data_IF_524729140908
#
_entry.id   IF_524729140908
#
_cell.length_a   1.000
_cell.length_b   1.000
_cell.length_c   1.000
_cell.angle_alpha   90.00
_cell.angle_beta   90.00
_cell.angle_gamma   90.00
#
_symmetry.space_group_name_H-M   'P 1'
#
loop_
_entity.id
_entity.type
_entity.pdbx_description
1 polymer ?
#
# COMPACT_ATOMS: atom_id res chain seq x y z
N UNK A 1 8.26 52.23 -2.04
CA UNK A 1 7.37 52.93 -1.24
C UNK A 1 7.28 51.88 0.18
N UNK A 2 8.29 51.49 1.30
CA UNK A 2 8.30 50.80 2.29
C UNK A 2 7.09 51.09 3.15
N UNK A 3 5.86 50.68 3.58
CA UNK A 3 4.91 51.05 4.32
C UNK A 3 5.68 49.75 5.47
N UNK A 4 6.15 50.41 6.61
CA UNK A 4 6.51 49.45 7.39
C UNK A 4 6.56 50.33 8.93
N UNK A 5 4.83 50.97 9.09
CA UNK A 5 4.53 50.89 10.31
C UNK A 5 3.68 50.00 10.77
N UNK A 6 3.88 49.30 11.74
CA UNK A 6 4.05 47.70 12.35
C UNK A 6 2.88 47.24 13.17
N UNK A 7 1.88 47.12 13.29
CA UNK A 7 0.54 47.07 13.75
C UNK A 7 1.11 46.33 15.33
N UNK A 8 1.98 45.69 15.42
CA UNK A 8 2.40 44.59 16.87
C UNK A 8 2.55 45.95 18.10
N UNK A 9 2.79 47.60 17.74
CA UNK A 9 2.88 48.43 18.85
C UNK A 9 1.42 48.58 18.92
N UNK A 10 0.46 48.87 18.33
CA UNK A 10 -1.07 48.78 18.48
C UNK A 10 -1.72 47.60 19.43
N UNK A 11 -1.40 46.41 18.76
CA UNK A 11 -1.84 45.28 19.54
C UNK A 11 -1.51 45.32 21.32
N UNK A 12 -0.04 45.59 21.84
CA UNK A 12 0.05 45.95 22.86
C UNK A 12 0.89 47.37 22.76
N UNK A 13 0.46 48.30 22.82
CA UNK A 13 1.42 49.28 23.39
C UNK A 13 1.57 49.79 24.72
N UNK A 14 1.60 48.66 26.21
CA UNK A 14 2.16 48.66 27.57
C UNK A 14 3.06 48.11 27.37
N UNK A 15 3.76 47.38 26.44
CA UNK A 15 5.17 46.89 26.63
C UNK A 15 6.66 47.72 27.41
N UNK A 16 7.41 47.30 27.69
CA UNK A 16 8.52 48.16 28.15
C UNK A 16 9.38 48.25 26.59
N UNK A 17 10.00 49.35 26.04
CA UNK A 17 10.48 49.48 25.28
C UNK A 17 9.76 49.68 23.72
N UNK A 18 8.84 49.92 23.94
CA UNK A 18 7.86 49.80 22.32
C UNK A 18 8.28 48.43 21.88
N UNK A 19 8.19 47.16 22.58
CA UNK A 19 8.78 45.88 21.61
C UNK A 19 7.48 45.69 21.07
N UNK A 20 6.17 45.84 21.12
CA UNK A 20 4.94 45.36 20.67
C UNK A 20 4.50 44.10 21.27
N UNK A 21 3.43 43.20 20.76
CA UNK A 21 3.01 42.13 20.63
C UNK A 21 4.19 40.70 20.14
N UNK A 22 4.73 40.03 21.19
CA UNK A 22 5.46 38.89 20.43
C UNK A 22 4.80 37.92 19.83
N UNK A 23 3.72 38.06 19.49
CA UNK A 23 2.65 37.18 18.04
C UNK A 23 2.56 38.39 16.89
N UNK A 24 3.05 39.46 17.07
CA UNK A 24 2.60 40.47 15.85
C UNK A 24 4.32 40.81 15.46
N UNK A 25 4.56 40.82 16.46
CA UNK A 25 6.40 41.15 15.62
C UNK A 25 6.72 40.31 14.31
N UNK A 26 6.57 40.77 13.01
CA UNK A 26 7.18 40.15 12.18
C UNK A 26 8.81 40.07 12.47
N UNK A 27 9.39 39.22 12.88
CA UNK A 27 10.93 38.82 13.34
C UNK A 27 11.63 38.74 11.71
N UNK A 28 12.91 39.46 11.17
CA UNK A 28 13.22 39.50 10.27
C UNK A 28 14.30 38.32 10.59
N UNK A 29 13.87 37.46 9.26
CA UNK A 29 14.32 36.37 9.36
C UNK A 29 16.17 36.58 9.77
N UNK A 30 16.60 35.46 10.23
CA UNK A 30 18.18 35.59 10.20
C UNK A 30 19.31 35.02 9.24
N UNK A 31 18.63 34.37 7.95
CA UNK A 31 18.81 34.00 6.95
C UNK A 31 17.98 34.59 5.96
N UNK A 32 18.45 35.63 4.59
CA UNK A 32 17.47 36.02 3.28
C UNK A 32 16.81 35.04 2.75
N UNK A 33 17.79 34.10 1.80
CA UNK A 33 17.26 33.18 0.86
C UNK A 33 18.58 32.75 0.37
N UNK A 34 17.98 31.29 -0.32
CA UNK A 34 19.12 30.56 -1.10
C UNK A 34 20.29 31.05 -1.55
N UNK A 35 19.62 32.35 -2.99
CA UNK A 35 20.37 33.15 -3.38
C UNK A 35 21.51 34.24 -2.76
N UNK A 36 21.38 34.47 -1.32
CA UNK A 36 21.95 35.25 -0.64
C UNK A 36 23.13 34.69 0.40
N UNK A 37 22.49 33.47 0.81
CA UNK A 37 23.34 32.47 1.64
C UNK A 37 23.57 31.19 0.96
N UNK A 38 23.97 30.86 -0.01
CA UNK A 38 23.47 29.12 -0.68
C UNK A 38 24.30 28.33 0.22
N UNK A 39 25.55 28.98 1.63
CA UNK A 39 26.37 28.18 2.43
C UNK A 39 25.27 27.26 3.45
N UNK A 40 24.36 28.14 3.98
CA UNK A 40 23.53 27.77 5.07
C UNK A 40 22.28 26.67 4.15
N UNK A 41 22.09 27.06 2.87
CA UNK A 41 20.54 25.99 2.85
C UNK A 41 21.60 24.53 1.73
N UNK A 42 22.69 24.68 1.85
CA UNK A 42 23.36 23.41 1.83
C UNK A 42 22.89 21.72 1.88
N UNK A 43 22.64 21.56 3.63
CA UNK A 43 21.61 20.40 4.25
C UNK A 43 20.01 20.38 3.86
N UNK A 44 19.56 21.42 2.79
CA UNK A 44 18.29 21.50 2.67
C UNK A 44 18.17 20.83 1.29
N UNK A 45 19.33 21.33 0.30
CA UNK A 45 19.55 20.89 -0.88
C UNK A 45 19.01 19.39 -1.37
N UNK A 46 18.18 19.43 -1.68
CA UNK A 46 17.64 17.63 -2.51
C UNK A 46 19.11 16.77 -3.10
N UNK A 47 19.91 16.20 -2.42
CA UNK A 47 20.58 15.53 -3.38
C UNK A 47 19.99 14.61 -3.40
N UNK A 48 19.85 13.89 -4.62
CA UNK A 48 19.44 12.97 -5.76
C UNK A 48 19.96 11.81 -4.62
N UNK A 49 18.79 11.06 -3.82
CA UNK A 49 20.00 9.99 -3.53
C UNK A 49 19.67 8.99 -4.60
N UNK A 50 20.67 8.97 -5.35
CA UNK A 50 21.00 7.92 -6.36
C UNK A 50 20.47 6.66 -5.59
N UNK A 51 19.70 6.00 -6.38
CA UNK A 51 20.12 4.42 -6.21
C UNK A 51 18.71 4.10 -4.83
N UNK A 52 18.32 5.30 -4.58
CA UNK A 52 16.55 4.34 -3.23
C UNK A 52 15.71 3.43 -4.53
N UNK A 53 16.55 2.48 -4.70
CA UNK A 53 15.33 1.74 -5.35
C UNK A 53 13.89 1.07 -4.54
N UNK A 54 12.96 2.17 -5.14
CA UNK A 54 11.94 2.09 -4.17
C UNK A 54 11.14 0.53 -4.54
N UNK A 55 11.29 -0.26 -3.90
CA UNK A 55 10.98 -1.77 -4.25
C UNK A 55 9.70 -1.55 -4.25
N UNK A 56 8.72 -1.50 -5.65
CA UNK A 56 7.55 -1.57 -5.54
C UNK A 56 6.93 -2.70 -5.17
N UNK A 57 6.17 -2.84 -3.98
CA UNK A 57 5.35 -3.65 -3.51
C UNK A 57 4.15 -4.19 -4.31
N UNK A 58 4.40 -5.75 -5.18
CA UNK A 58 3.62 -5.95 -6.62
C UNK A 58 2.37 -6.37 -6.17
N UNK A 59 1.47 -5.27 -5.50
CA UNK A 59 -0.13 -5.53 -5.56
C UNK A 59 -0.88 -6.55 -6.93
N UNK A 60 -1.83 -7.38 -6.04
CA UNK A 60 -1.85 -8.13 -7.30
C UNK A 60 -3.03 -7.51 -8.45
N UNK A 61 -2.63 -7.76 -9.37
CA UNK A 61 -3.62 -7.12 -10.22
C UNK A 61 -4.74 -7.83 -10.20
N UNK A 62 -6.01 -6.92 -10.81
CA UNK A 62 -7.31 -7.02 -10.03
C UNK A 62 -7.65 -6.90 -12.28
N UNK A 63 -8.18 -8.13 -12.53
CA UNK A 63 -8.60 -7.95 -13.21
C UNK A 63 -10.06 -7.29 -14.05
N UNK A 64 -10.27 -6.70 -14.61
CA UNK A 64 -11.70 -5.96 -15.00
C UNK A 64 -13.12 -6.75 -14.93
N UNK A 65 -13.48 -6.65 -14.19
CA UNK A 65 -15.15 -8.02 -14.01
C UNK A 65 -16.19 -6.67 -13.69
N UNK A 66 -17.05 -7.23 -13.77
CA UNK A 66 -18.50 -6.78 -13.50
C UNK A 66 -18.90 -6.94 -12.03
N UNK A 67 -19.32 -5.82 -11.41
CA UNK A 67 -20.06 -5.59 -10.07
C UNK A 67 -21.19 -6.48 -9.61
N UNK A 68 -20.66 -7.32 -8.65
CA UNK A 68 -21.59 -8.00 -8.52
C UNK A 68 -22.50 -7.89 -7.23
N UNK A 69 -23.28 -8.39 -6.45
CA UNK A 69 -24.33 -7.81 -5.57
C UNK A 69 -23.58 -8.04 -4.42
N UNK A 70 -23.16 -8.87 -4.38
CA UNK A 70 -21.89 -9.29 -2.91
C UNK A 70 -20.83 -8.02 -2.74
N UNK A 71 -20.47 -7.48 -3.87
CA UNK A 71 -19.40 -6.08 -4.34
C UNK A 71 -20.32 -4.68 -3.56
N UNK A 72 -21.38 -4.91 -3.79
CA UNK A 72 -22.04 -3.77 -3.41
C UNK A 72 -22.34 -3.95 -2.43
N UNK A 73 -22.26 -5.30 -1.63
CA UNK A 73 -23.02 -4.98 -0.11
C UNK A 73 -22.08 -4.71 0.58
N UNK A 74 -20.43 -5.14 0.31
CA UNK A 74 -19.69 -5.45 0.95
C UNK A 74 -19.02 -3.47 1.23
N UNK A 75 -19.37 -2.73 -0.41
CA UNK A 75 -19.22 -1.40 -0.36
C UNK A 75 -19.72 -0.93 0.65
N UNK A 76 -20.81 -1.34 0.77
CA UNK A 76 -22.58 -0.50 1.55
C UNK A 76 -21.89 -0.68 3.23
N UNK A 77 -21.40 -1.99 3.35
CA UNK A 77 -20.93 -2.50 4.90
C UNK A 77 -19.36 -1.46 5.22
N UNK A 78 -18.69 -1.45 4.43
CA UNK A 78 -17.56 -0.75 4.44
C UNK A 78 -17.55 0.56 4.67
N UNK A 79 -18.94 1.72 3.63
CA UNK A 79 -19.14 2.60 4.01
C UNK A 79 -19.76 3.12 5.00
N UNK A 80 -20.52 1.94 5.69
CA UNK A 80 -20.94 2.51 7.48
C UNK A 80 -19.74 1.95 8.27
N UNK A 81 -19.48 0.90 8.27
CA UNK A 81 -18.07 0.68 9.15
C UNK A 81 -17.77 1.68 9.31
N UNK A 82 -16.96 2.52 8.63
CA UNK A 82 -16.37 3.81 8.09
C UNK A 82 -16.50 5.19 9.22
N UNK A 83 -17.86 5.32 8.60
CA UNK A 83 -18.74 6.11 9.42
C UNK A 83 -18.73 6.48 11.09
N UNK A 84 -18.93 5.14 11.49
CA UNK A 84 -19.16 4.87 12.97
C UNK A 84 -18.14 4.50 13.37
N UNK A 85 -16.82 4.46 13.07
CA UNK A 85 -15.51 4.64 13.26
C UNK A 85 -15.19 5.61 13.44
N UNK A 86 -15.61 6.42 12.77
CA UNK A 86 -15.41 8.06 12.64
C UNK A 86 -15.83 8.43 13.72
N UNK A 87 -17.22 8.67 14.00
CA UNK A 87 -18.30 9.48 14.96
C UNK A 87 -17.29 8.37 16.44
N UNK A 88 -17.39 6.99 16.68
CA UNK A 88 -16.09 7.04 17.94
C UNK A 88 -15.56 7.38 18.16
N UNK A 89 -14.22 7.32 16.79
CA UNK A 89 -12.83 7.53 17.47
C UNK A 89 -12.79 9.37 17.64
N UNK A 90 -13.53 10.12 16.48
CA UNK A 90 -13.35 11.60 16.32
C UNK A 90 -14.42 12.27 16.52
N UNK A 91 -15.30 11.85 16.87
CA UNK A 91 -16.99 12.81 17.16
C UNK A 91 -18.12 12.96 15.64
N UNK A 92 -19.21 13.48 16.49
CA UNK A 92 -19.91 13.53 15.25
C UNK A 92 -19.39 14.75 14.22
N UNK A 93 -18.81 16.06 15.25
CA UNK A 93 -18.63 17.12 14.32
C UNK A 93 -17.69 16.78 13.30
N UNK A 94 -16.41 15.98 13.95
CA UNK A 94 -15.57 15.02 12.24
C UNK A 94 -16.06 14.79 11.50
N UNK A 95 -17.06 13.68 11.92
CA UNK A 95 -17.83 13.55 10.93
C UNK A 95 -18.04 14.44 9.47
N UNK A 96 -18.75 15.02 10.15
CA UNK A 96 -19.60 16.67 9.41
C UNK A 96 -18.72 17.66 8.31
N UNK A 97 -17.02 17.45 9.36
CA UNK A 97 -16.10 18.47 8.47
C UNK A 97 -15.62 17.71 8.07
N UNK A 98 -14.84 16.80 8.31
CA UNK A 98 -13.57 15.91 7.31
C UNK A 98 -13.99 14.67 6.57
N UNK A 99 -15.23 14.50 7.03
CA UNK A 99 -16.36 12.83 6.89
C UNK A 99 -15.25 12.18 7.00
N UNK A 100 -16.02 10.63 6.11
CA UNK A 100 -15.12 9.00 7.04
C UNK A 100 -13.87 8.95 6.77
N UNK A 101 -13.20 9.60 5.19
CA UNK A 101 -12.18 9.36 4.92
C UNK A 101 -11.32 9.27 5.51
N UNK A 102 -11.01 9.96 6.92
CA UNK A 102 -10.39 10.10 7.66
C UNK A 102 -9.75 8.92 8.40
N UNK A 103 -10.64 7.70 8.44
CA UNK A 103 -10.72 6.50 8.87
C UNK A 103 -10.18 5.33 8.11
N UNK A 104 -10.96 5.58 6.60
CA UNK A 104 -10.71 4.58 5.30
C UNK A 104 -11.17 5.55 3.99
N UNK A 105 -10.05 6.01 3.37
CA UNK A 105 -10.00 6.44 2.05
C UNK A 105 -10.79 6.08 1.43
N UNK A 106 -11.98 6.52 -0.46
CA UNK A 106 -12.29 5.61 -1.21
C UNK A 106 -11.38 4.65 -1.79
N UNK A 107 -10.33 4.90 -2.30
CA UNK A 107 -9.51 4.04 -2.94
C UNK A 107 -8.94 2.90 -1.93
N UNK A 108 -8.78 2.92 -0.65
CA UNK A 108 -8.66 2.07 0.24
C UNK A 108 -9.70 1.04 0.43
N UNK A 109 -11.19 1.44 0.50
CA UNK A 109 -12.00 0.77 0.18
C UNK A 109 -12.09 0.11 -1.14
N UNK A 110 -12.45 1.19 -2.06
CA UNK A 110 -12.34 0.40 -3.49
C UNK A 110 -11.40 -0.77 -3.77
N UNK A 111 -10.31 -0.30 -3.14
CA UNK A 111 -8.95 -2.06 -3.26
C UNK A 111 -9.50 -2.79 -2.70
N UNK A 112 -10.09 -2.80 -1.40
CA UNK A 112 -10.70 -3.78 -0.42
C UNK A 112 -11.78 -4.30 -1.27
N UNK A 113 -12.72 -3.79 -2.22
CA UNK A 113 -13.32 -4.13 -2.48
C UNK A 113 -13.09 -5.32 -3.94
N UNK A 114 -12.32 -4.49 -4.27
CA UNK A 114 -11.69 -5.38 -5.78
C UNK A 114 -10.89 -6.43 -5.19
N UNK A 115 -10.14 -6.68 -4.34
CA UNK A 115 -9.01 -7.57 -3.65
C UNK A 115 -9.95 -8.52 -2.93
N UNK A 116 -11.63 -8.30 -2.59
CA UNK A 116 -12.07 -9.29 -1.78
C UNK A 116 -12.99 -10.38 -3.34
N UNK A 117 -13.51 -9.26 -3.99
CA UNK A 117 -13.82 -10.21 -5.07
C UNK A 117 -13.17 -11.14 -6.04
N UNK A 118 -11.94 -11.02 -6.01
CA UNK A 118 -10.81 -11.95 -6.25
C UNK A 118 -10.24 -13.05 -5.04
N UNK A 119 -11.33 -12.95 -4.08
CA UNK A 119 -10.50 -13.79 -2.85
C UNK A 119 -9.02 -13.86 -2.50
N UNK A 120 -8.75 -12.65 -2.61
CA UNK A 120 -6.81 -12.31 -2.40
C UNK A 120 -6.83 -11.95 -1.26
N UNK A 121 -7.99 -11.00 -0.33
CA UNK A 121 -7.75 -10.99 1.17
C UNK A 121 -8.64 -12.00 1.83
N UNK A 122 -7.45 -12.95 2.94
CA UNK A 122 -8.16 -13.87 3.51
C UNK A 122 -7.13 -13.56 5.34
N UNK A 123 -6.27 -12.44 5.25
CA UNK A 123 -5.53 -11.99 6.03
C UNK A 123 -5.56 -10.72 6.46
N UNK A 124 -5.13 -10.21 7.64
CA UNK A 124 -4.53 -8.92 7.77
C UNK A 124 -3.44 -8.57 7.11
N UNK A 125 -2.59 -9.61 7.03
CA UNK A 125 -1.13 -9.14 6.09
C UNK A 125 -1.29 -9.07 4.45
N UNK A 126 -2.04 -9.92 3.82
CA UNK A 126 -2.52 -9.64 2.37
C UNK A 126 -3.40 -8.36 2.66
N UNK A 127 -4.08 -7.73 3.82
CA UNK A 127 -5.22 -6.55 3.78
C UNK A 127 -4.11 -5.35 3.77
N UNK A 128 -3.48 -5.45 4.42
CA UNK A 128 -2.17 -4.49 4.55
C UNK A 128 -1.30 -4.29 3.34
N UNK A 129 -0.93 -5.59 3.00
CA UNK A 129 -0.03 -5.82 1.72
C UNK A 129 -0.81 -5.00 0.37
N UNK A 130 -2.04 -5.58 0.10
CA UNK A 130 -3.05 -5.37 -1.06
C UNK A 130 -2.83 -3.35 -0.91
N UNK A 131 -3.47 -2.97 0.34
CA UNK A 131 -4.30 -1.81 0.71
C UNK A 131 -3.05 -0.58 0.74
N UNK A 132 -2.29 -1.23 1.09
CA UNK A 132 -0.91 -0.28 1.77
C UNK A 132 -1.55 0.77 2.98
N UNK A 133 -2.97 0.45 3.62
CA UNK A 133 -3.43 1.00 5.01
C UNK A 133 -2.76 0.83 6.07
N UNK A 134 -2.75 2.33 6.41
CA UNK A 134 -1.76 2.13 7.84
C UNK A 134 -2.25 1.94 8.60
N UNK A 135 -3.85 2.25 8.70
CA UNK A 135 -5.02 1.50 9.90
C UNK A 135 -5.09 -0.08 9.85
N UNK A 136 -5.03 -0.66 8.89
CA UNK A 136 -5.11 -2.18 8.81
C UNK A 136 -4.74 -3.21 9.88
N UNK A 137 -3.99 -2.69 11.25
CA UNK A 137 -3.34 -3.17 12.20
C UNK A 137 -4.39 -2.96 13.23
N UNK A 138 -4.82 -1.77 13.10
CA UNK A 138 -6.23 -1.44 14.09
C UNK A 138 -7.59 -1.58 13.67
N UNK A 139 -7.39 -1.63 12.51
CA UNK A 139 -9.21 -2.13 11.64
C UNK A 139 -9.04 -3.39 11.18
N UNK A 140 -7.80 -4.19 10.82
CA UNK A 140 -7.71 -5.11 9.97
C UNK A 140 -9.19 -6.65 10.02
N UNK A 141 -9.13 -6.72 11.55
CA UNK A 141 -9.84 -7.52 12.35
C UNK A 141 -11.45 -7.30 11.60
N UNK A 142 -12.12 -6.39 12.02
CA UNK A 142 -13.30 -5.67 11.67
C UNK A 142 -13.22 -5.99 10.18
N UNK A 143 -12.68 -5.57 9.20
CA UNK A 143 -13.01 -5.33 8.13
C UNK A 143 -12.64 -7.05 6.98
N UNK A 144 -11.89 -7.46 7.90
CA UNK A 144 -11.95 -8.93 7.44
C UNK A 144 -13.14 -10.10 7.55
N UNK A 145 -13.97 -9.13 8.95
CA UNK A 145 -14.99 -10.28 9.26
C UNK A 145 -16.29 -9.80 8.33
N UNK A 146 -16.37 -8.59 7.66
CA UNK A 146 -16.72 -7.97 7.06
C UNK A 146 -16.52 -8.19 5.75
N UNK A 147 -15.90 -8.83 5.12
CA UNK A 147 -15.35 -9.46 4.19
C UNK A 147 -15.73 -10.95 3.73
N UNK A 148 -15.58 -11.52 5.01
CA UNK A 148 -15.96 -13.13 5.32
C UNK A 148 -17.38 -13.15 5.13
N UNK A 149 -18.11 -12.08 5.84
CA UNK A 149 -19.64 -11.99 6.22
C UNK A 149 -20.19 -11.68 4.62
N UNK A 150 -19.32 -11.02 3.55
CA UNK A 150 -20.32 -10.51 1.75
C UNK A 150 -19.83 -11.38 1.14
N UNK A 151 -18.86 -11.66 1.24
CA UNK A 151 -17.74 -12.74 0.60
C UNK A 151 -18.71 -14.06 -0.03
N UNK A 152 -19.01 -14.50 -1.19
CA UNK A 152 -19.89 -15.75 -1.71
C UNK A 152 -18.84 -16.93 -1.37
N UNK A 153 -19.88 -18.02 -0.50
CA UNK A 153 -18.72 -19.20 0.22
C UNK A 153 -18.74 -20.09 -1.04
N UNK A 154 -17.21 -20.43 -1.26
CA UNK A 154 -17.06 -20.94 -2.60
C UNK A 154 -16.97 -22.59 -2.52
N UNK A 155 -18.15 -23.24 -3.12
CA UNK A 155 -18.28 -24.87 -2.31
C UNK A 155 -17.10 -25.61 -2.82
N UNK A 156 -17.05 -26.18 -1.75
CA UNK A 156 -15.75 -27.20 -1.70
C UNK A 156 -15.98 -27.49 -3.48
N UNK A 157 -14.72 -27.87 -4.65
CA UNK A 157 -14.78 -28.52 -5.29
C UNK A 157 -15.27 -29.93 -4.93
N UNK A 158 -15.57 -30.75 -5.53
CA UNK A 158 -16.10 -32.17 -5.13
C UNK A 158 -14.28 -32.82 -5.39
N UNK A 159 -13.58 -33.22 -4.85
CA UNK A 159 -12.19 -34.02 -4.46
C UNK A 159 -12.88 -35.28 -6.39
N UNK A 160 -12.02 -34.90 -7.22
CA UNK A 160 -12.09 -36.49 -7.91
C UNK A 160 -11.24 -37.40 -7.49
N UNK A 161 -13.11 -38.39 -7.36
CA UNK A 161 -12.60 -39.30 -7.01
C UNK A 161 -11.07 -40.13 -7.27
N UNK A 162 -10.66 -41.23 -6.91
CA UNK A 162 -9.53 -42.00 -7.34
C UNK A 162 -10.37 -42.84 -7.75
N UNK A 163 -9.72 -43.40 -9.02
CA UNK A 163 -10.62 -44.46 -9.44
C UNK A 163 -9.51 -45.84 -9.10
N UNK A 164 -9.86 -46.91 -8.15
CA UNK A 164 -9.63 -47.92 -7.50
C UNK A 164 -10.33 -48.63 -8.03
N UNK A 165 -10.18 -49.73 -9.26
CA UNK A 165 -9.29 -50.98 -8.71
C UNK A 165 -8.76 -51.85 -10.24
N UNK A 166 -7.78 -52.67 -10.30
CA UNK A 166 -7.37 -54.05 -9.37
C UNK A 166 -5.80 -54.07 -9.03
N UNK A 167 -5.42 -54.65 -8.69
CA UNK A 167 -3.82 -55.71 -8.10
C UNK A 167 -4.25 -56.75 -8.68
N UNK A 168 -3.07 -57.62 -9.10
CA UNK A 168 -2.34 -58.00 -7.84
C UNK A 168 -1.11 -58.11 -7.70
N UNK A 169 -0.35 -58.35 -6.60
CA UNK A 169 1.05 -57.93 -6.62
C UNK A 169 2.06 -58.86 -6.75
N UNK A 170 3.19 -59.41 -6.33
CA UNK A 170 4.57 -58.43 -6.17
C UNK A 170 5.55 -58.70 -6.27
N UNK A 171 6.30 -57.49 -6.53
CA UNK A 171 8.15 -57.95 -6.48
C UNK A 171 8.89 -56.02 -5.95
N UNK A 172 9.97 -56.19 -5.39
CA UNK A 172 10.57 -55.76 -4.64
C UNK A 172 10.89 -54.50 -5.60
N UNK A 173 11.35 -53.09 -5.23
CA UNK A 173 12.20 -52.27 -6.20
C UNK A 173 11.75 -50.96 -5.39
N UNK A 174 12.60 -50.09 -4.61
CA UNK A 174 13.02 -48.66 -4.06
C UNK A 174 12.78 -48.27 -5.44
N UNK A 175 12.10 -46.62 -5.89
CA UNK A 175 12.18 -45.55 -5.43
C UNK A 175 10.89 -44.44 -5.37
N UNK A 176 11.25 -43.07 -5.23
CA UNK A 176 10.47 -41.90 -5.18
C UNK A 176 9.88 -41.44 -6.73
N UNK A 177 9.20 -41.15 -6.87
CA UNK A 177 9.11 -40.53 -8.50
C UNK A 177 9.18 -39.10 -7.74
N UNK A 178 9.74 -38.45 -7.64
CA UNK A 178 9.78 -36.85 -7.54
C UNK A 178 9.08 -36.21 -8.94
N UNK A 179 7.92 -35.16 -8.91
CA UNK A 179 7.73 -34.48 -10.09
C UNK A 179 8.32 -33.47 -10.85
N UNK A 180 9.04 -34.00 -12.01
CA UNK A 180 9.36 -33.78 -12.68
C UNK A 180 9.10 -32.48 -13.46
N UNK A 181 9.42 -31.16 -12.78
CA UNK A 181 9.90 -29.94 -13.11
C UNK A 181 10.29 -29.98 -14.82
N UNK A 182 9.83 -29.62 -15.67
CA UNK A 182 9.94 -29.69 -17.09
C UNK A 182 11.38 -28.28 -16.96
N UNK A 183 12.44 -28.53 -17.06
CA UNK A 183 13.54 -27.65 -17.35
C UNK A 183 13.03 -26.26 -18.24
N UNK A 184 12.98 -25.32 -17.74
CA UNK A 184 13.01 -24.07 -18.26
C UNK A 184 13.92 -24.05 -19.32
N UNK A 185 14.05 -23.68 -20.98
CA UNK A 185 14.86 -22.96 -21.53
C UNK A 185 15.36 -22.10 -21.72
N UNK A 186 16.36 -21.73 -21.52
CA UNK A 186 17.33 -19.70 -21.72
C UNK A 186 16.51 -19.37 -23.04
N UNK A 187 15.60 -18.12 -22.77
CA UNK A 187 15.21 -17.75 -24.21
C UNK A 187 16.28 -17.10 -25.13
N UNK A 188 17.75 -17.24 -24.75
CA UNK A 188 18.59 -16.21 -25.51
C UNK A 188 19.60 -17.50 -26.11
N UNK A 189 19.76 -18.39 -25.66
CA UNK A 189 20.65 -19.68 -26.45
C UNK A 189 20.21 -21.59 -26.06
N UNK A 190 18.39 -21.01 -25.74
CA UNK A 190 18.17 -22.26 -25.50
C UNK A 190 18.28 -23.92 -25.17
N UNK A 191 19.50 -23.52 -24.49
CA UNK A 191 19.90 -24.39 -23.57
C UNK A 191 18.89 -25.23 -22.12
N UNK A 192 19.11 -25.74 -21.83
CA UNK A 192 18.47 -26.30 -20.51
C UNK A 192 19.03 -26.33 -19.39
N UNK A 193 18.98 -25.78 -17.98
CA UNK A 193 19.35 -25.28 -16.68
C UNK A 193 19.61 -24.06 -16.45
N UNK A 194 19.56 -23.09 -17.17
CA UNK A 194 19.60 -21.75 -16.63
C UNK A 194 18.36 -20.74 -17.22
N UNK A 195 18.33 -19.47 -16.84
CA UNK A 195 17.26 -18.17 -17.09
C UNK A 195 18.09 -17.20 -17.33
N UNK A 196 17.68 -16.50 -18.18
CA UNK A 196 18.66 -15.14 -18.79
C UNK A 196 18.88 -14.55 -17.44
N UNK A 197 18.87 -14.42 -16.90
CA UNK A 197 18.96 -13.06 -15.76
C UNK A 197 20.50 -13.45 -14.72
N UNK A 198 20.91 -14.65 -15.01
CA UNK A 198 22.07 -15.89 -14.17
C UNK A 198 23.41 -16.27 -15.24
N UNK A 199 23.82 -15.48 -15.23
CA UNK A 199 25.14 -15.50 -16.37
C UNK A 199 25.60 -16.50 -17.63
N UNK A 200 24.84 -15.54 -18.87
CA UNK A 200 24.90 -16.35 -19.99
C UNK A 200 26.37 -15.77 -20.57
N UNK A 201 27.97 -16.47 -20.29
CA UNK A 201 29.18 -15.95 -20.75
C UNK A 201 29.07 -16.99 -21.67
N UNK A 202 29.05 -16.54 -22.49
CA UNK A 202 29.75 -16.96 -24.19
C UNK A 202 30.35 -16.08 -25.15
N UNK A 203 31.64 -16.17 -24.51
CA UNK A 203 32.38 -15.67 -25.50
C UNK A 203 32.16 -15.37 -26.74
N UNK A 204 32.90 -13.99 -27.52
CA UNK A 204 33.00 -13.68 -28.98
C UNK A 204 34.00 -14.70 -29.29
N UNK A 205 34.11 -14.85 -30.76
CA UNK A 205 34.98 -15.46 -32.02
C UNK A 205 35.69 -14.23 -32.31
N UNK A 206 36.57 -14.26 -32.03
CA UNK A 206 38.17 -13.51 -32.85
C UNK A 206 38.19 -14.45 -34.12
N UNK A 207 38.30 -13.56 -35.14
CA UNK A 207 38.80 -13.79 -36.55
C UNK A 207 38.55 -12.65 -37.21
#
# INVERSE_FOLDING_TARGET
MLCTESDHLDCNPHTPNNTGCLRCIVRKPQVCCELCDPATFKDFARVDVEGRKCLRRNRAHVPKYDTQPHDMQLRKALHQFRKDETIKTFNLATLKNLGPSIVMSNKTLDRIVDCAHIHKITTISQLKHETQWSRADTYGVAVIALIVVHSPSIPPVPARAPAILIQPSPTNGLVTPVTAITPKKCSSCKALGHISTLFCYQTLPTS
#
